data_IF_737007111132
#
_entry.id   IF_737007111132
#
_cell.length_a   1.000
_cell.length_b   1.000
_cell.length_c   1.000
_cell.angle_alpha   90.00
_cell.angle_beta   90.00
_cell.angle_gamma   90.00
#
_symmetry.space_group_name_H-M   'P 1'
#
loop_
_entity.id
_entity.type
_entity.pdbx_description
1 polymer ?
#
# COMPACT_ATOMS: atom_id res chain seq x y z
N UNK A 1 -23.90 10.35 51.11
CA UNK A 1 -23.90 9.81 49.43
C UNK A 1 -22.47 10.13 49.22
N UNK A 2 -21.73 8.86 48.50
CA UNK A 2 -20.52 8.99 47.91
C UNK A 2 -20.62 8.37 46.59
N UNK A 3 -20.35 9.87 45.49
CA UNK A 3 -20.58 9.70 44.49
C UNK A 3 -19.01 9.29 43.87
N UNK A 4 -19.25 7.83 43.39
CA UNK A 4 -18.29 7.32 42.72
C UNK A 4 -17.78 7.64 41.52
N UNK A 5 -17.28 8.43 41.17
CA UNK A 5 -16.25 8.93 40.00
C UNK A 5 -15.75 7.76 39.09
N UNK A 6 -16.70 7.41 38.25
CA UNK A 6 -16.08 6.44 36.98
C UNK A 6 -14.90 6.97 35.91
N UNK A 7 -13.89 6.83 36.43
CA UNK A 7 -12.92 7.49 35.48
C UNK A 7 -13.03 6.06 34.44
N UNK A 8 -13.70 6.59 33.48
CA UNK A 8 -13.32 5.59 31.95
C UNK A 8 -11.79 5.80 31.46
N UNK A 9 -10.93 5.33 32.08
CA UNK A 9 -9.28 4.94 31.21
C UNK A 9 -9.73 4.00 29.72
N UNK A 10 -9.98 5.09 28.85
CA UNK A 10 -10.18 5.07 27.81
C UNK A 10 -8.58 4.29 27.50
N UNK A 11 -8.57 3.15 27.31
CA UNK A 11 -7.24 2.28 26.78
C UNK A 11 -7.29 3.04 25.57
N UNK A 12 -6.52 3.21 25.15
CA UNK A 12 -6.07 3.50 23.69
C UNK A 12 -5.48 2.53 23.22
N UNK A 13 -6.44 1.73 22.48
CA UNK A 13 -6.00 0.66 21.90
C UNK A 13 -4.65 0.91 20.68
N UNK A 14 -3.59 0.96 21.10
CA UNK A 14 -2.71 1.29 20.58
C UNK A 14 -3.38 1.14 18.92
N UNK A 15 -3.15 2.19 17.57
CA UNK A 15 -4.06 1.95 15.97
C UNK A 15 -3.10 0.89 15.49
N UNK A 16 -3.25 -0.49 14.66
CA UNK A 16 -2.23 -0.87 14.15
C UNK A 16 -3.04 -1.41 12.71
N UNK A 17 -2.45 -1.51 11.90
CA UNK A 17 -2.32 -1.68 10.63
C UNK A 17 -2.51 -2.93 10.14
N UNK A 18 -3.36 -3.64 9.96
CA UNK A 18 -3.52 -5.28 9.32
C UNK A 18 -3.08 -4.85 7.61
N UNK A 19 -1.72 -5.27 7.29
CA UNK A 19 -1.10 -5.87 6.17
C UNK A 19 -1.99 -7.27 5.80
N UNK A 20 -2.53 -7.45 4.60
CA UNK A 20 -2.50 -8.84 3.90
C UNK A 20 -2.28 -8.13 2.38
N UNK A 21 -1.12 -9.62 2.06
CA UNK A 21 -0.80 -9.91 0.70
C UNK A 21 -2.01 -10.90 -0.07
N UNK A 22 -1.99 -10.28 -1.12
CA UNK A 22 -2.70 -11.43 -1.79
C UNK A 22 -2.01 -11.68 -3.23
N UNK A 23 -2.30 -12.78 -3.69
CA UNK A 23 -1.41 -13.02 -5.28
C UNK A 23 -2.84 -13.23 -5.67
N UNK A 24 -3.17 -12.29 -6.88
CA UNK A 24 -4.13 -12.44 -8.25
C UNK A 24 -3.32 -12.96 -9.48
N UNK A 25 -4.20 -14.01 -9.93
CA UNK A 25 -3.59 -14.66 -11.19
C UNK A 25 -5.04 -15.05 -11.98
N UNK A 26 -4.15 -15.57 -13.08
CA UNK A 26 -5.23 -15.96 -14.63
C UNK A 26 -4.78 -15.33 -16.09
N UNK A 27 -5.59 -15.21 -16.66
CA UNK A 27 -5.43 -15.12 -17.77
C UNK A 27 -6.56 -13.72 -18.33
N UNK A 28 -6.69 -13.63 -19.62
CA UNK A 28 -7.89 -12.75 -20.59
C UNK A 28 -9.07 -13.30 -19.94
N UNK A 29 -9.42 -14.32 -19.53
CA UNK A 29 -10.80 -15.07 -19.33
C UNK A 29 -11.08 -15.36 -17.98
N UNK A 30 -9.86 -15.57 -17.40
CA UNK A 30 -10.20 -16.06 -15.88
C UNK A 30 -9.09 -15.18 -14.62
N UNK A 31 -9.93 -15.19 -14.00
CA UNK A 31 -9.06 -14.48 -12.80
C UNK A 31 -9.18 -14.98 -11.17
N UNK A 32 -8.44 -15.47 -10.48
CA UNK A 32 -8.55 -16.00 -8.78
C UNK A 32 -7.86 -15.23 -8.48
N UNK A 33 -8.13 -15.03 -6.88
CA UNK A 33 -7.39 -14.66 -5.44
C UNK A 33 -6.87 -15.45 -4.91
N UNK A 34 -5.34 -15.43 -4.53
CA UNK A 34 -5.43 -16.05 -2.97
C UNK A 34 -4.77 -15.30 -2.09
N UNK A 35 -4.89 -15.74 -0.85
CA UNK A 35 -4.24 -15.20 0.32
C UNK A 35 -3.39 -15.60 0.73
N UNK A 36 -1.98 -15.06 0.63
CA UNK A 36 -0.68 -15.28 0.42
C UNK A 36 -0.08 -15.27 2.21
N UNK A 37 -0.37 -14.44 3.29
CA UNK A 37 -0.06 -13.97 4.50
C UNK A 37 -0.97 -12.79 4.80
N UNK A 38 -0.98 -12.71 6.54
CA UNK A 38 -1.11 -11.38 7.14
C UNK A 38 -0.43 -10.63 7.87
N UNK A 39 0.00 -9.39 8.18
CA UNK A 39 0.97 -8.97 9.07
C UNK A 39 0.63 -7.62 9.82
N UNK A 40 0.70 -7.41 10.94
CA UNK A 40 0.65 -6.08 11.64
C UNK A 40 1.54 -5.30 11.34
N UNK A 41 1.33 -4.38 11.57
CA UNK A 41 2.30 -3.16 11.32
C UNK A 41 2.01 -2.22 12.68
N UNK A 42 2.70 -1.33 13.25
CA UNK A 42 2.22 -0.33 14.46
C UNK A 42 1.91 0.84 13.43
N UNK A 43 0.72 1.26 14.12
CA UNK A 43 0.47 2.49 13.46
C UNK A 43 -0.60 2.18 12.34
N UNK A 44 -1.73 3.44 12.19
CA UNK A 44 -2.67 3.49 11.46
C UNK A 44 -2.49 4.50 10.61
N UNK A 45 -2.00 4.81 9.27
CA UNK A 45 -1.83 5.50 8.58
C UNK A 45 -3.26 6.04 7.16
N UNK A 46 -3.84 5.19 7.12
CA UNK A 46 -5.47 5.22 6.53
C UNK A 46 -6.44 6.22 7.00
N UNK A 47 -7.25 6.05 6.18
CA UNK A 47 -8.64 6.95 6.36
C UNK A 47 -9.17 6.64 7.60
N UNK A 48 -9.48 8.14 8.67
CA UNK A 48 -10.07 7.80 10.16
C UNK A 48 -11.36 8.39 10.17
N UNK A 49 -11.97 8.84 9.07
CA UNK A 49 -13.74 9.29 8.86
C UNK A 49 -13.87 8.27 7.77
N UNK A 50 -15.28 8.06 7.79
CA UNK A 50 -16.16 7.21 6.40
C UNK A 50 -15.23 6.43 6.34
N UNK A 51 -15.20 5.48 7.41
CA UNK A 51 -13.91 4.13 6.92
C UNK A 51 -15.30 3.31 5.84
N UNK A 52 -16.52 3.22 6.47
CA UNK A 52 -17.25 3.06 5.82
C UNK A 52 -17.94 2.84 4.29
N UNK A 53 -17.99 4.34 3.83
CA UNK A 53 -18.11 4.99 3.23
C UNK A 53 -16.70 3.95 1.27
N UNK A 54 -17.74 4.26 0.37
CA UNK A 54 -16.94 3.56 -0.92
C UNK A 54 -16.84 5.14 -2.13
N UNK A 55 -15.87 6.08 -1.94
CA UNK A 55 -16.25 7.23 -2.47
C UNK A 55 -15.62 7.00 -4.21
N UNK A 56 -15.01 5.87 -4.39
CA UNK A 56 -14.59 5.67 -5.80
C UNK A 56 -15.13 4.22 -6.57
N UNK A 57 -15.49 4.10 -7.45
CA UNK A 57 -15.74 2.34 -7.57
C UNK A 57 -14.21 1.89 -8.82
N UNK A 58 -13.48 1.22 -8.19
CA UNK A 58 -12.64 0.98 -8.88
C UNK A 58 -12.88 -0.29 -9.29
N UNK A 59 -11.99 -1.34 -10.15
CA UNK A 59 -12.25 -2.79 -10.61
C UNK A 59 -11.85 -3.80 -9.66
N UNK A 60 -11.60 -2.86 -8.44
CA UNK A 60 -11.33 -3.73 -7.30
C UNK A 60 -12.19 -3.77 -6.35
N UNK A 61 -12.53 -4.09 -5.41
CA UNK A 61 -12.91 -3.69 -4.11
C UNK A 61 -12.65 -5.08 -2.77
N UNK A 62 -12.40 -3.98 -1.56
CA UNK A 62 -11.95 -4.90 -0.25
C UNK A 62 -12.92 -4.24 0.78
N UNK A 63 -13.45 -5.10 1.66
CA UNK A 63 -14.36 -4.64 2.43
C UNK A 63 -13.94 -5.10 4.07
N UNK A 64 -13.86 -5.30 5.01
CA UNK A 64 -13.78 -5.73 6.11
C UNK A 64 -15.05 -5.71 7.17
N UNK A 65 -15.69 -6.68 7.33
CA UNK A 65 -16.64 -6.65 8.43
C UNK A 65 -16.78 -7.57 10.02
N UNK A 66 -17.52 -7.25 10.68
CA UNK A 66 -17.33 -7.65 12.26
C UNK A 66 -17.86 -9.32 11.72
N UNK A 67 -17.60 -10.17 12.54
CA UNK A 67 -17.20 -11.71 12.05
C UNK A 67 -19.10 -11.84 12.63
N UNK A 68 -19.17 -11.27 13.65
CA UNK A 68 -20.30 -11.71 14.78
C UNK A 68 -21.56 -10.81 14.46
N UNK A 69 -21.61 -9.46 13.84
CA UNK A 69 -22.62 -8.41 13.90
C UNK A 69 -22.93 -8.28 12.34
N UNK A 70 -21.92 -8.74 11.30
CA UNK A 70 -22.00 -8.32 10.21
C UNK A 70 -21.48 -6.88 9.69
N UNK A 71 -21.64 -5.71 10.61
CA UNK A 71 -21.23 -4.72 10.61
C UNK A 71 -20.12 -4.21 9.68
N UNK A 72 -19.99 -3.47 8.85
CA UNK A 72 -19.08 -2.87 8.08
C UNK A 72 -18.08 -2.31 8.31
N UNK A 73 -17.08 -2.55 9.08
CA UNK A 73 -15.83 -1.88 10.00
C UNK A 73 -14.94 -0.95 8.93
N UNK A 74 -14.56 -1.42 7.72
CA UNK A 74 -14.02 -0.80 6.74
C UNK A 74 -13.96 -0.99 5.20
N UNK A 75 -14.15 -0.35 4.25
CA UNK A 75 -14.42 -0.46 2.87
C UNK A 75 -12.99 0.06 2.10
N UNK A 76 -12.38 -0.43 0.93
CA UNK A 76 -11.72 0.65 0.00
C UNK A 76 -12.48 0.12 -1.32
N UNK A 77 -11.49 1.28 -2.52
CA UNK A 77 -11.50 0.44 -3.65
C UNK A 77 -9.89 0.53 -4.52
N UNK A 78 -9.88 -0.31 -4.96
CA UNK A 78 -8.54 0.01 -5.80
C UNK A 78 -8.72 -0.79 -7.27
N UNK A 79 -7.22 -0.62 -7.96
CA UNK A 79 -7.09 -1.05 -9.28
C UNK A 79 -5.91 -1.46 -9.66
N UNK A 80 -5.61 -2.78 -9.92
CA UNK A 80 -4.66 -3.57 -10.13
C UNK A 80 -4.23 -3.66 -11.61
N UNK A 81 -2.54 -3.84 -11.30
CA UNK A 81 -1.66 -4.09 -12.70
C UNK A 81 -2.16 -5.50 -13.15
N UNK A 82 -2.37 -6.10 -12.51
CA UNK A 82 -3.41 -7.81 -13.00
C UNK A 82 -4.25 -7.45 -13.75
N UNK A 83 -5.47 -6.69 -14.00
CA UNK A 83 -6.57 -6.11 -14.31
C UNK A 83 -6.16 -5.64 -15.82
N UNK A 84 -4.81 -4.17 -15.66
CA UNK A 84 -4.42 -3.58 -16.88
C UNK A 84 -3.95 -4.80 -17.56
N UNK A 85 -2.83 -5.90 -17.52
CA UNK A 85 -2.40 -6.09 -18.48
C UNK A 85 -3.24 -7.65 -18.53
N UNK A 86 -4.43 -8.05 -18.22
CA UNK A 86 -5.34 -8.97 -19.20
C UNK A 86 -6.01 -8.30 -19.89
N UNK A 87 -5.96 -7.24 -20.27
CA UNK A 87 -6.06 -6.74 -21.53
C UNK A 87 -5.15 -6.08 -23.03
N UNK A 88 -4.18 -7.15 -22.45
CA UNK A 88 -3.06 -7.41 -23.20
C UNK A 88 -3.33 -9.02 -24.17
N UNK A 89 -2.45 -8.37 -25.52
CA UNK A 89 -2.56 -9.71 -26.40
C UNK A 89 -1.43 -11.25 -25.77
N UNK A 90 -0.87 -10.57 -24.59
CA UNK A 90 -0.33 -11.88 -24.08
C UNK A 90 -1.14 -12.77 -23.22
N UNK A 91 -2.28 -11.65 -22.28
CA UNK A 91 -2.65 -12.59 -21.72
C UNK A 91 -4.04 -13.23 -22.24
N UNK A 92 -4.31 -13.27 -23.57
CA UNK A 92 -4.86 -14.08 -24.67
C UNK A 92 -3.98 -16.09 -24.27
N UNK A 93 -2.82 -15.57 -24.30
CA UNK A 93 -1.59 -16.84 -24.45
C UNK A 93 -1.44 -17.33 -23.33
N UNK A 94 -0.99 -16.77 -22.42
CA UNK A 94 -0.54 -17.24 -20.46
C UNK A 94 -1.00 -16.59 -20.08
N UNK A 95 -1.00 -17.52 -18.59
CA UNK A 95 -1.26 -17.13 -17.33
C UNK A 95 -0.38 -16.38 -16.20
N UNK A 96 -0.39 -15.45 -16.19
CA UNK A 96 0.43 -14.44 -14.45
C UNK A 96 -0.43 -14.51 -13.46
N UNK A 97 0.57 -14.41 -13.00
CA UNK A 97 0.36 -13.98 -11.31
C UNK A 97 1.35 -12.76 -10.95
N UNK A 98 0.18 -11.48 -9.98
CA UNK A 98 0.49 -10.50 -9.19
C UNK A 98 0.58 -10.16 -8.09
N UNK A 99 1.16 -10.00 -7.36
CA UNK A 99 1.61 -9.56 -5.98
C UNK A 99 0.93 -8.50 -5.70
N UNK A 100 -0.04 -8.27 -4.66
CA UNK A 100 -0.59 -7.21 -4.29
C UNK A 100 -0.68 -7.17 -2.78
N UNK A 101 -1.03 -5.59 -2.04
CA UNK A 101 -0.78 -5.33 -1.11
C UNK A 101 -1.52 -4.51 -1.03
N UNK A 102 -2.92 -4.82 0.17
CA UNK A 102 -3.48 -3.39 1.18
C UNK A 102 -3.32 -3.74 2.29
N UNK A 103 -3.40 -2.68 2.93
CA UNK A 103 -3.38 -2.12 4.36
C UNK A 103 -5.06 -1.92 4.86
N UNK A 104 -5.21 -2.45 5.99
CA UNK A 104 -6.24 -2.12 6.84
C UNK A 104 -6.13 -1.70 7.96
N UNK A 105 -7.16 -0.95 8.50
CA UNK A 105 -7.45 -1.21 10.40
C UNK A 105 -7.22 -2.63 10.90
N UNK A 106 -6.83 -3.08 11.99
CA UNK A 106 -6.49 -3.94 12.28
C UNK A 106 -7.96 -4.10 13.62
N UNK A 107 -8.90 -5.20 12.78
CA UNK A 107 -9.91 -5.17 13.84
C UNK A 107 -9.43 -5.49 15.28
N UNK A 108 -10.18 -5.26 16.06
CA UNK A 108 -10.53 -5.52 17.84
C UNK A 108 -11.22 -6.65 18.38
N UNK A 109 -11.91 -7.54 17.17
CA UNK A 109 -12.38 -8.82 17.06
C UNK A 109 -12.24 -9.73 15.90
N UNK A 110 -12.80 -10.68 16.11
CA UNK A 110 -13.12 -11.55 14.46
C UNK A 110 -13.78 -10.82 13.66
N UNK A 111 -12.85 -10.43 12.09
CA UNK A 111 -13.75 -9.82 11.32
C UNK A 111 -13.67 -10.39 10.26
N UNK A 112 -14.15 -10.85 8.85
CA UNK A 112 -14.19 -11.45 7.97
C UNK A 112 -13.92 -10.03 6.76
N UNK A 113 -12.85 -10.52 5.78
CA UNK A 113 -12.35 -9.52 4.82
C UNK A 113 -12.72 -10.43 3.68
N UNK A 114 -13.62 -10.02 2.53
CA UNK A 114 -13.87 -9.78 1.35
C UNK A 114 -13.39 -8.59 0.16
N UNK A 115 -12.62 -9.60 -0.67
CA UNK A 115 -12.01 -9.32 -1.80
C UNK A 115 -12.58 -9.66 -3.41
N UNK A 116 -12.95 -8.35 -4.04
CA UNK A 116 -13.63 -8.81 -5.56
C UNK A 116 -13.12 -7.70 -6.32
N UNK A 117 -13.24 -8.74 -7.45
CA UNK A 117 -12.73 -8.09 -8.58
C UNK A 117 -13.80 -8.13 -9.97
N UNK A 118 -14.03 -6.84 -10.75
CA UNK A 118 -14.93 -6.95 -11.67
C UNK A 118 -14.26 -6.49 -13.43
N UNK A 119 -15.28 -6.83 -13.49
CA UNK A 119 -14.93 -6.60 -15.39
C UNK A 119 -15.13 -5.05 -15.61
N UNK A 120 -14.71 -4.78 -16.74
CA UNK A 120 -15.00 -2.97 -17.18
C UNK A 120 -16.88 -2.83 -17.32
N UNK A 121 -17.17 -4.06 -16.94
CA UNK A 121 -18.76 -4.19 -17.22
C UNK A 121 -19.29 -4.08 -15.42
N UNK A 122 -18.83 -3.95 -14.34
CA UNK A 122 -19.20 -4.07 -13.05
C UNK A 122 -19.30 -5.59 -12.77
N UNK A 123 -19.34 -6.56 -13.64
CA UNK A 123 -19.84 -7.73 -13.29
C UNK A 123 -18.75 -8.17 -12.45
N UNK A 124 -18.44 -9.31 -11.26
CA UNK A 124 -17.91 -9.74 -10.56
C UNK A 124 -17.44 -10.83 -11.25
N UNK A 125 -16.12 -10.80 -11.44
CA UNK A 125 -15.27 -12.44 -12.20
C UNK A 125 -14.20 -12.87 -10.92
N UNK A 126 -13.98 -12.58 -9.86
CA UNK A 126 -13.39 -13.13 -8.60
C UNK A 126 -13.60 -12.27 -7.34
N UNK A 127 -14.04 -13.64 -6.52
CA UNK A 127 -14.14 -13.21 -5.48
C UNK A 127 -13.24 -14.00 -4.13
N UNK A 128 -12.36 -13.24 -2.96
CA UNK A 128 -11.96 -14.22 -1.61
C UNK A 128 -12.88 -13.86 -0.48
N UNK A 129 -13.28 -14.58 0.34
CA UNK A 129 -13.50 -14.50 1.35
C UNK A 129 -12.48 -15.28 2.71
N UNK A 130 -12.16 -14.80 3.71
CA UNK A 130 -11.31 -15.37 4.45
C UNK A 130 -11.83 -14.48 6.09
N UNK A 131 -11.31 -15.03 7.36
CA UNK A 131 -11.73 -14.73 8.39
C UNK A 131 -9.92 -14.07 8.83
N UNK A 132 -10.07 -12.54 9.59
CA UNK A 132 -9.05 -12.19 10.37
C UNK A 132 -9.63 -12.23 11.84
N UNK A 133 -8.68 -13.29 12.40
CA UNK A 133 -8.33 -13.39 14.07
C UNK A 133 -7.27 -12.86 14.28
N UNK A 134 -7.47 -11.57 14.77
CA UNK A 134 -6.47 -10.80 15.73
C UNK A 134 -5.44 -11.20 16.89
N UNK A 135 -5.99 -12.26 16.95
CA UNK A 135 -5.36 -13.60 18.25
C UNK A 135 -4.30 -14.54 17.84
N UNK A 136 -4.44 -14.20 15.84
CA UNK A 136 -3.55 -16.03 15.39
C UNK A 136 -2.80 -14.97 15.28
N UNK A 137 -1.29 -16.28 16.35
CA UNK A 137 -0.31 -16.32 16.38
C UNK A 137 0.32 -16.03 14.49
N UNK A 138 -0.60 -16.52 13.60
CA UNK A 138 0.01 -16.49 12.03
C UNK A 138 -0.01 -15.35 11.88
N UNK A 139 -0.84 -14.74 12.16
CA UNK A 139 -0.29 -12.86 11.73
C UNK A 139 0.88 -12.39 12.51
N UNK A 140 1.78 -12.13 11.44
CA UNK A 140 3.74 -11.81 11.90
C UNK A 140 3.64 -10.05 12.32
N UNK A 141 4.49 -9.73 13.14
CA UNK A 141 4.43 -8.37 13.54
C UNK A 141 5.76 -8.25 12.48
N UNK A 142 5.29 -6.55 11.58
CA UNK A 142 6.46 -6.50 10.75
C UNK A 142 6.63 -4.86 10.98
N UNK A 143 7.64 -4.33 10.10
CA UNK A 143 7.85 -3.10 10.29
C UNK A 143 8.73 -2.28 11.24
N UNK A 144 8.94 -3.23 12.47
CA UNK A 144 10.40 -3.14 13.55
C UNK A 144 11.12 -2.19 13.34
N UNK A 145 12.04 -2.50 11.85
CA UNK A 145 12.99 -1.85 12.13
C UNK A 145 13.07 -1.13 10.62
N UNK A 146 12.37 0.08 10.92
CA UNK A 146 12.41 1.15 9.54
C UNK A 146 13.66 1.47 8.76
N UNK A 147 13.70 1.80 7.13
CA UNK A 147 15.17 2.31 7.02
C UNK A 147 15.18 3.37 7.47
N UNK A 148 16.02 4.12 7.27
CA UNK A 148 16.17 5.57 7.74
C UNK A 148 15.80 6.43 6.87
N UNK A 149 15.16 7.79 7.14
CA UNK A 149 14.51 8.87 6.41
C UNK A 149 14.67 9.97 6.75
N UNK A 150 14.07 10.94 5.80
CA UNK A 150 13.87 12.27 6.34
C UNK A 150 13.31 13.22 5.47
N UNK A 151 12.73 13.79 5.86
CA UNK A 151 11.70 15.19 5.34
C UNK A 151 12.89 15.69 4.39
N UNK A 152 12.53 15.94 3.18
CA UNK A 152 12.53 16.93 2.22
C UNK A 152 12.17 18.07 2.04
N UNK A 153 11.00 17.81 2.49
CA UNK A 153 9.68 18.99 2.26
C UNK A 153 8.72 18.26 3.70
N UNK A 154 8.40 19.86 4.11
CA UNK A 154 7.45 19.61 5.32
C UNK A 154 5.90 20.26 5.47
N UNK A 155 5.26 20.28 4.69
CA UNK A 155 3.70 21.46 4.75
C UNK A 155 3.03 21.67 6.26
N UNK A 156 2.84 20.43 6.76
CA UNK A 156 1.85 20.17 7.90
C UNK A 156 2.28 18.90 8.54
N UNK A 157 1.01 18.35 9.01
CA UNK A 157 1.00 17.31 9.61
C UNK A 157 0.10 16.08 8.58
N UNK A 158 0.70 14.88 9.11
CA UNK A 158 0.09 13.77 8.03
C UNK A 158 -1.15 13.51 7.80
N UNK A 159 -2.26 14.13 9.07
CA UNK A 159 -3.83 14.11 9.23
C UNK A 159 -4.08 15.56 7.70
N UNK A 160 -3.22 15.79 7.67
CA UNK A 160 -3.53 17.42 7.20
C UNK A 160 -3.36 17.45 5.79
N UNK A 161 -2.07 16.50 4.81
CA UNK A 161 -1.17 17.08 4.39
C UNK A 161 -1.30 15.68 3.04
N UNK A 162 -0.65 15.39 1.92
CA UNK A 162 -0.50 14.45 1.23
C UNK A 162 1.02 13.71 1.66
N UNK A 163 1.31 12.72 1.90
CA UNK A 163 2.26 12.44 2.27
C UNK A 163 3.34 11.60 0.89
N UNK A 164 4.18 12.58 0.41
CA UNK A 164 4.61 11.86 -0.69
C UNK A 164 6.34 10.57 -0.36
N UNK A 165 6.20 9.78 -0.57
CA UNK A 165 7.59 9.14 0.07
C UNK A 165 8.72 8.83 -1.78
N UNK A 166 9.81 9.62 -1.21
CA UNK A 166 10.84 9.04 -2.64
C UNK A 166 11.98 8.22 -1.94
N UNK A 167 11.91 7.12 -2.79
CA UNK A 167 12.35 5.68 -2.67
C UNK A 167 13.61 5.82 -3.43
N UNK A 168 15.28 5.22 -3.24
CA UNK A 168 15.81 5.19 -4.19
C UNK A 168 16.03 3.69 -5.06
N UNK A 169 16.19 4.15 -6.92
CA UNK A 169 16.06 2.67 -7.05
C UNK A 169 17.86 2.89 -7.87
N UNK A 170 18.44 1.84 -8.20
CA UNK A 170 20.07 1.74 -8.42
C UNK A 170 20.98 2.66 -7.76
N UNK A 171 20.48 3.33 -6.51
CA UNK A 171 22.11 3.88 -5.81
C UNK A 171 22.51 2.86 -4.45
N UNK A 172 23.51 2.85 -4.49
CA UNK A 172 24.23 2.00 -3.59
C UNK A 172 24.61 2.59 -2.24
N UNK A 173 24.77 1.92 -1.13
CA UNK A 173 24.87 2.10 0.38
C UNK A 173 25.86 3.64 0.47
N UNK A 174 26.91 3.43 -0.45
CA UNK A 174 27.69 4.74 -0.49
C UNK A 174 27.23 5.87 -1.03
N UNK A 175 26.44 6.11 -1.97
CA UNK A 175 25.55 6.53 -2.73
C UNK A 175 24.43 6.98 -2.30
N UNK A 176 24.39 7.02 -0.80
CA UNK A 176 22.53 7.73 -0.54
C UNK A 176 23.18 8.80 -0.23
N UNK A 177 24.11 9.64 0.15
CA UNK A 177 24.50 11.11 0.16
C UNK A 177 23.91 12.07 -1.51
N UNK A 178 24.44 11.08 -2.43
CA UNK A 178 23.97 11.14 -3.89
C UNK A 178 22.24 11.04 -4.33
N UNK A 179 21.78 9.97 -3.48
CA UNK A 179 20.38 10.35 -3.88
C UNK A 179 19.80 11.11 -3.11
N UNK A 180 20.50 11.65 -1.77
CA UNK A 180 18.76 12.72 -0.84
C UNK A 180 19.68 14.06 -2.21
N UNK A 181 20.72 13.87 -2.53
CA UNK A 181 20.82 15.79 -3.58
C UNK A 181 19.87 15.43 -4.37
N UNK A 182 19.91 14.70 -5.78
CA UNK A 182 19.17 14.37 -6.42
C UNK A 182 17.46 14.75 -5.89
N UNK A 183 17.36 13.61 -5.07
CA UNK A 183 16.03 13.63 -4.53
C UNK A 183 15.43 14.93 -4.27
N UNK A 184 16.61 15.95 -3.56
CA UNK A 184 16.10 17.56 -3.00
C UNK A 184 16.28 18.30 -4.27
N UNK A 185 16.52 17.77 -5.36
CA UNK A 185 16.65 18.65 -6.87
C UNK A 185 15.23 18.41 -7.35
N UNK A 186 14.82 17.26 -7.54
CA UNK A 186 13.17 16.60 -7.92
C UNK A 186 12.11 17.28 -6.84
N UNK A 187 12.65 17.22 -5.41
CA UNK A 187 11.39 17.85 -4.95
C UNK A 187 11.36 19.49 -5.46
N UNK A 188 12.83 19.80 -5.17
CA UNK A 188 12.62 21.57 -5.69
C UNK A 188 11.80 21.82 -7.06
N UNK A 189 11.77 21.30 -8.12
CA UNK A 189 11.43 21.15 -9.29
C UNK A 189 9.96 20.77 -9.15
N UNK A 190 9.69 19.52 -8.62
CA UNK A 190 7.95 20.04 -8.42
C UNK A 190 7.68 21.00 -7.69
N UNK A 191 7.83 21.58 -6.81
CA UNK A 191 7.19 22.23 -5.70
C UNK A 191 7.25 23.65 -6.75
N UNK A 192 8.25 23.60 -7.73
CA UNK A 192 8.13 25.30 -8.27
C UNK A 192 7.14 25.51 -9.29
N UNK A 193 6.45 24.32 -9.95
CA UNK A 193 5.59 24.22 -10.83
C UNK A 193 4.00 24.30 -10.68
N UNK A 194 3.43 25.18 -11.22
CA UNK A 194 1.89 24.76 -10.87
C UNK A 194 1.15 23.62 -11.16
N UNK A 195 0.74 23.00 -10.57
CA UNK A 195 0.04 23.76 -9.30
C UNK A 195 0.44 23.84 -8.30
N UNK A 196 1.28 23.17 -7.83
CA UNK A 196 2.24 22.61 -6.78
C UNK A 196 2.44 23.71 -6.10
N UNK A 197 3.37 24.70 -6.60
CA UNK A 197 4.02 26.03 -6.16
C UNK A 197 2.82 27.00 -4.94
N UNK A 198 2.05 26.65 -5.73
CA UNK A 198 1.25 27.36 -4.75
C UNK A 198 -0.13 26.13 -3.58
N UNK A 199 0.35 25.29 -3.72
CA UNK A 199 0.07 23.72 -2.53
C UNK A 199 1.00 23.30 -1.45
N UNK A 200 2.41 24.06 -1.64
CA UNK A 200 3.50 23.42 -0.83
C UNK A 200 3.15 22.91 0.36
N UNK A 201 2.03 23.76 1.37
CA UNK A 201 1.90 23.36 2.39
C UNK A 201 0.80 21.98 3.33
N UNK A 202 0.42 21.62 1.73
CA UNK A 202 -0.43 20.45 1.30
C UNK A 202 0.25 19.27 1.40
N UNK A 203 1.55 19.46 0.97
CA UNK A 203 2.83 18.14 0.74
C UNK A 203 3.96 17.95 1.83
N UNK A 204 3.66 16.62 2.26
CA UNK A 204 5.03 16.59 3.20
C UNK A 204 5.77 15.50 1.89
N UNK A 205 7.01 15.46 1.97
CA UNK A 205 7.78 15.03 0.98
C UNK A 205 9.07 14.05 1.60
N UNK A 206 9.14 13.10 1.77
CA UNK A 206 10.52 12.58 2.58
C UNK A 206 11.07 11.25 1.82
N UNK A 207 12.67 11.11 2.00
CA UNK A 207 12.78 10.31 1.49
C UNK A 207 13.94 9.46 2.39
N UNK A 208 13.08 7.77 1.57
CA UNK A 208 14.08 6.85 2.53
C UNK A 208 14.51 5.75 2.00
N UNK A 209 16.00 5.58 2.91
CA UNK A 209 17.10 4.81 2.55
C UNK A 209 16.31 3.48 2.34
N UNK A 210 16.64 2.72 1.05
CA UNK A 210 16.93 1.60 0.13
C UNK A 210 17.99 1.50 -0.69
N UNK A 211 19.11 1.48 -0.30
CA UNK A 211 20.16 0.98 -0.92
C UNK A 211 19.97 -0.33 -2.06
N UNK A 212 20.50 -0.16 -3.03
CA UNK A 212 20.64 -1.52 -4.13
C UNK A 212 22.21 -1.86 -3.94
N UNK A 213 22.35 -3.54 -4.17
CA UNK A 213 23.62 -4.23 -4.40
C UNK A 213 24.32 -3.24 -5.37
N UNK A 214 23.59 -3.35 -6.63
CA UNK A 214 24.24 -2.83 -7.90
C UNK A 214 23.88 -1.33 -7.82
N UNK A 215 25.03 -0.39 -8.30
CA UNK A 215 24.55 0.87 -8.84
C UNK A 215 23.49 0.79 -10.14
N UNK A 216 23.12 1.98 -10.33
CA UNK A 216 22.31 1.99 -11.76
C UNK A 216 21.08 0.95 -11.96
N UNK A 217 20.50 0.94 -13.25
CA UNK A 217 19.33 -0.08 -13.32
C UNK A 217 19.38 -0.52 -14.30
N UNK A 218 19.13 -2.14 -14.77
CA UNK A 218 19.21 -3.19 -15.53
C UNK A 218 18.26 -2.61 -16.79
N UNK A 219 19.31 -2.52 -18.14
CA UNK A 219 18.99 -2.55 -19.36
C UNK A 219 18.59 -3.71 -20.13
N UNK A 220 18.00 -4.26 -19.90
CA UNK A 220 18.18 -5.88 -20.66
C UNK A 220 18.23 -5.88 -22.64
N UNK A 221 17.73 -4.73 -23.23
CA UNK A 221 17.93 -4.78 -24.35
C UNK A 221 19.39 -4.37 -24.97
N UNK A 222 20.56 -4.29 -23.61
CA UNK A 222 22.25 -4.16 -23.70
C UNK A 222 22.65 -4.89 -22.89
N UNK A 223 21.81 -5.86 -22.80
CA UNK A 223 22.40 -7.26 -21.90
C UNK A 223 23.15 -6.87 -20.54
N UNK A 224 22.50 -5.47 -19.93
CA UNK A 224 23.25 -5.46 -18.31
C UNK A 224 21.73 -5.35 -17.41
N UNK A 225 22.21 -6.41 -16.83
CA UNK A 225 20.98 -6.63 -15.51
C UNK A 225 22.30 -6.55 -13.95
N UNK A 226 21.54 -5.62 -13.23
CA UNK A 226 21.74 -5.17 -11.72
C UNK A 226 20.75 -5.38 -11.04
N UNK A 227 21.34 -5.91 -9.65
CA UNK A 227 20.85 -6.33 -8.71
C UNK A 227 20.34 -5.06 -7.84
N UNK A 228 19.16 -4.30 -8.12
CA UNK A 228 18.62 -3.55 -7.60
C UNK A 228 17.41 -3.28 -6.63
N UNK A 229 17.14 -2.53 -5.45
CA UNK A 229 16.47 -2.71 -4.45
C UNK A 229 14.69 -2.66 -4.85
N UNK A 230 14.43 -2.57 -5.91
CA UNK A 230 13.03 -2.84 -6.46
C UNK A 230 12.75 -3.76 -7.95
N UNK A 231 14.21 -3.90 -8.47
CA UNK A 231 14.20 -5.12 -9.31
C UNK A 231 13.98 -4.14 -10.63
N UNK A 232 14.24 -2.77 -10.62
CA UNK A 232 13.30 -2.12 -11.75
C UNK A 232 14.17 -2.22 -13.31
N UNK A 233 13.94 -2.61 -14.19
CA UNK A 233 14.68 -2.61 -15.41
C UNK A 233 13.91 -1.65 -16.94
N UNK A 234 14.52 -1.27 -17.79
CA UNK A 234 14.06 -0.42 -19.21
C UNK A 234 13.98 -1.19 -19.55
N UNK A 235 12.66 -0.84 -20.70
CA UNK A 235 12.11 -1.59 -21.54
C UNK A 235 11.91 -3.20 -21.34
N UNK A 236 10.66 -3.10 -20.15
CA UNK A 236 9.20 -4.22 -20.28
C UNK A 236 8.50 -4.45 -21.19
N UNK A 237 8.07 -3.40 -21.97
CA UNK A 237 7.21 -3.63 -22.46
C UNK A 237 7.61 -4.24 -24.08
#
# INVERSE_FOLDING_TARGET
>A
MALALALAIGANAQERTLRVNYTFSGNSRESHIYLDDLNVIDGWAGRRVNMKDLYLEGNGQIMMTDAQTGDTLYRNAFSTLFQEWQNTEEATRVDRSFENVYLLPMPTAKAVVEVKLTDNYNKVVATLRHTVDPEDILIRRIGQNPPKWKYLHQGGSTEKCIDVVIVPEGYTADEMDLFYKDAGIAVNSLLSHEPFKNMQDRFNILAVELASKDGAVSVPLQGLWTETALSSHFSTF
#
